data_IF_435503286692
#
_entry.id   IF_435503286692
#
_cell.length_a   1.000
_cell.length_b   1.000
_cell.length_c   1.000
_cell.angle_alpha   90.00
_cell.angle_beta   90.00
_cell.angle_gamma   90.00
#
_symmetry.space_group_name_H-M   'P 1'
#
loop_
_entity.id
_entity.type
_entity.pdbx_description
1 polymer ?
#
# COMPACT_ATOMS: atom_id res chain seq x y z
N UNK A 1 1.58 5.52 -5.29
CA UNK A 1 3.23 5.65 -4.62
C UNK A 1 3.08 4.51 -3.30
N UNK A 2 3.94 3.62 -3.61
CA UNK A 2 4.56 2.53 -2.28
C UNK A 2 5.80 3.06 -1.80
N UNK A 3 5.68 2.63 -0.48
CA UNK A 3 7.17 2.98 0.36
C UNK A 3 7.05 2.11 1.43
N UNK A 4 8.24 1.39 1.21
CA UNK A 4 8.68 0.52 2.86
C UNK A 4 9.16 1.33 3.43
N UNK A 5 9.23 1.30 4.70
CA UNK A 5 10.12 1.61 5.90
C UNK A 5 10.07 1.14 6.81
N UNK A 6 12.03 1.14 7.24
CA UNK A 6 12.19 0.76 8.58
C UNK A 6 13.36 1.88 9.54
N UNK A 7 13.58 2.37 10.37
CA UNK A 7 14.09 3.13 11.34
C UNK A 7 13.74 4.56 11.06
N UNK A 8 12.48 4.82 10.25
CA UNK A 8 12.89 6.49 9.71
C UNK A 8 13.46 6.28 8.56
N UNK A 9 13.54 5.28 7.71
CA UNK A 9 14.29 5.25 6.90
C UNK A 9 13.52 4.70 5.38
N UNK A 10 13.72 5.32 4.01
CA UNK A 10 12.86 4.37 3.13
C UNK A 10 13.71 3.54 2.70
N UNK A 11 13.23 2.37 2.72
CA UNK A 11 14.18 1.11 2.63
C UNK A 11 14.10 0.94 1.00
N UNK A 12 12.48 0.97 0.12
CA UNK A 12 12.40 0.71 -1.32
C UNK A 12 11.03 1.30 -1.66
N UNK A 13 11.03 2.00 -2.52
CA UNK A 13 9.79 2.28 -3.25
C UNK A 13 9.49 1.91 -4.62
N UNK A 14 8.15 2.05 -5.25
CA UNK A 14 7.71 1.55 -6.48
C UNK A 14 6.46 2.93 -6.81
N UNK A 15 6.43 3.21 -8.19
CA UNK A 15 5.23 3.90 -8.54
C UNK A 15 4.58 3.27 -9.56
N UNK A 16 3.29 3.00 -8.94
CA UNK A 16 2.23 2.31 -9.73
C UNK A 16 1.45 3.54 -10.87
N UNK A 17 1.35 2.87 -11.97
CA UNK A 17 0.14 3.81 -12.90
C UNK A 17 -0.62 3.05 -13.00
N UNK A 18 -1.77 3.71 -13.26
CA UNK A 18 -3.12 2.73 -13.63
C UNK A 18 -4.06 3.54 -14.17
N UNK A 19 -4.30 3.98 -15.31
CA UNK A 19 -5.23 4.67 -15.84
C UNK A 19 -6.24 4.15 -16.75
N UNK A 20 -6.61 3.11 -16.08
CA UNK A 20 -7.66 2.41 -16.62
C UNK A 20 -9.03 3.04 -15.95
N UNK A 21 -10.12 2.53 -17.05
CA UNK A 21 -11.30 3.51 -16.14
C UNK A 21 -12.15 2.19 -15.30
N UNK A 22 -11.44 2.35 -13.99
CA UNK A 22 -12.17 1.76 -13.38
C UNK A 22 -12.76 2.49 -11.87
N UNK A 23 -12.85 1.83 -10.98
CA UNK A 23 -12.98 2.87 -9.68
C UNK A 23 -11.79 2.69 -8.85
N UNK A 24 -11.57 3.60 -7.84
CA UNK A 24 -10.46 3.95 -7.07
C UNK A 24 -10.19 2.79 -6.37
N UNK A 25 -11.22 1.93 -5.59
CA UNK A 25 -10.99 0.47 -4.90
C UNK A 25 -10.40 -0.27 -5.45
N UNK A 26 -10.57 -0.24 -6.87
CA UNK A 26 -10.23 -1.53 -7.70
C UNK A 26 -8.78 -1.37 -7.88
N UNK A 27 -8.29 -0.19 -8.33
CA UNK A 27 -7.41 0.27 -8.91
C UNK A 27 -6.25 -0.12 -7.67
N UNK A 28 -6.72 0.67 -6.32
CA UNK A 28 -5.70 0.40 -5.41
C UNK A 28 -5.42 -1.26 -5.02
N UNK A 29 -7.04 -1.55 -4.90
CA UNK A 29 -6.32 -2.97 -5.06
C UNK A 29 -5.36 -4.02 -6.17
N UNK A 30 -5.68 -3.67 -7.27
CA UNK A 30 -4.94 -3.84 -8.25
C UNK A 30 -3.20 -3.60 -8.09
N UNK A 31 -2.77 -2.54 -7.70
CA UNK A 31 -1.68 -1.20 -7.06
C UNK A 31 -0.89 -2.31 -5.82
N UNK A 32 -1.87 -2.33 -5.01
CA UNK A 32 -1.66 -3.14 -3.91
C UNK A 32 -0.71 -4.73 -4.47
N UNK A 33 -1.26 -5.54 -4.96
CA UNK A 33 -1.04 -6.52 -5.97
C UNK A 33 0.14 -7.01 -6.20
N UNK A 34 0.52 -5.61 -6.87
CA UNK A 34 1.59 -5.33 -8.16
C UNK A 34 2.47 -5.03 -6.77
N UNK A 35 2.83 -4.48 -6.56
CA UNK A 35 3.50 -4.03 -5.02
C UNK A 35 4.02 -5.36 -4.54
N UNK A 36 3.25 -5.79 -3.98
CA UNK A 36 3.51 -7.36 -3.17
C UNK A 36 4.04 -8.12 -3.51
N UNK A 37 3.99 -7.89 -4.84
CA UNK A 37 4.52 -9.10 -6.12
C UNK A 37 6.12 -8.46 -6.37
N UNK A 38 6.56 -7.09 -6.59
CA UNK A 38 7.17 -6.44 -6.89
C UNK A 38 8.49 -6.48 -5.28
N UNK A 39 7.59 -6.50 -4.32
CA UNK A 39 8.82 -6.81 -3.10
C UNK A 39 8.23 -8.14 -2.37
N UNK A 40 8.12 -9.10 -3.15
CA UNK A 40 8.19 -10.13 -2.42
C UNK A 40 7.55 -10.14 -1.21
N UNK A 41 6.12 -9.56 -1.06
CA UNK A 41 5.38 -10.03 0.03
C UNK A 41 4.04 -10.49 -0.30
N UNK A 42 3.65 -10.97 0.92
CA UNK A 42 1.85 -11.35 1.08
C UNK A 42 1.07 -10.26 0.54
N UNK A 43 0.07 -11.02 0.75
CA UNK A 43 -1.20 -9.54 0.65
C UNK A 43 -1.45 -9.43 1.90
N UNK A 44 -1.05 -7.85 2.31
CA UNK A 44 -1.67 -7.54 3.70
C UNK A 44 -3.30 -7.28 3.89
N UNK A 45 -3.30 -7.42 5.24
CA UNK A 45 -5.13 -7.76 5.24
C UNK A 45 -5.64 -5.60 5.68
N UNK A 46 -6.53 -5.95 5.10
CA UNK A 46 -7.28 -4.47 5.20
C UNK A 46 -7.89 -4.25 6.13
N UNK A 47 -8.04 -3.81 7.30
CA UNK A 47 -8.59 -3.71 9.32
C UNK A 47 -9.20 -2.47 8.60
N UNK A 48 -10.31 -2.11 9.45
CA UNK A 48 -11.33 -1.11 9.36
C UNK A 48 -10.70 -0.15 9.49
N UNK A 49 -9.41 0.15 10.58
CA UNK A 49 -8.87 1.00 10.83
C UNK A 49 -8.30 1.29 9.59
N UNK A 50 -7.95 0.52 9.08
CA UNK A 50 -6.84 0.67 7.62
C UNK A 50 -7.80 1.65 6.38
N UNK A 51 -8.87 1.07 6.15
CA UNK A 51 -9.93 1.64 5.02
C UNK A 51 -10.74 2.93 5.37
N UNK A 52 -10.91 2.91 6.82
CA UNK A 52 -11.25 4.17 7.32
C UNK A 52 -9.96 5.39 7.02
N UNK A 53 -8.25 5.21 7.64
CA UNK A 53 -7.30 6.09 7.05
C UNK A 53 -7.18 6.33 5.26
N UNK A 54 -7.76 5.29 4.74
CA UNK A 54 -7.27 5.57 3.31
C UNK A 54 -8.87 6.81 2.76
N UNK A 55 -9.83 6.29 3.30
CA UNK A 55 -11.02 6.88 2.87
C UNK A 55 -10.82 8.13 2.91
N UNK A 56 -9.88 8.63 4.10
CA UNK A 56 -9.86 10.29 5.18
C UNK A 56 -8.71 10.98 3.87
N UNK A 57 -8.06 9.86 3.94
CA UNK A 57 -6.23 10.58 3.21
C UNK A 57 -5.78 10.37 2.13
N UNK A 58 -6.48 9.51 1.33
CA UNK A 58 -5.67 8.68 0.20
C UNK A 58 -4.61 7.98 0.43
N UNK A 59 -4.02 7.71 1.33
CA UNK A 59 -3.14 7.09 1.93
C UNK A 59 -3.55 6.28 2.96
N UNK A 60 -2.64 5.05 3.34
CA UNK A 60 -2.59 3.99 4.48
C UNK A 60 -1.20 3.55 4.40
N UNK A 61 -0.92 3.08 5.84
CA UNK A 61 -0.08 2.33 6.20
C UNK A 61 -0.30 0.93 6.96
N UNK A 62 0.64 -0.01 6.01
CA UNK A 62 0.52 -1.38 6.61
C UNK A 62 1.68 -1.81 7.48
N UNK A 63 1.38 -2.11 8.48
CA UNK A 63 2.23 -2.57 9.74
C UNK A 63 2.27 -3.98 9.85
N UNK A 64 2.91 -5.16 11.14
CA UNK A 64 2.99 -6.24 11.15
C UNK A 64 1.69 -6.92 11.51
N UNK A 65 0.84 -6.24 11.86
CA UNK A 65 -0.62 -6.64 11.97
C UNK A 65 -1.70 -6.62 10.94
N UNK A 66 -1.21 -6.00 10.24
CA UNK A 66 -1.78 -6.21 8.64
C UNK A 66 -1.50 -7.40 7.69
N UNK A 67 -0.27 -7.76 8.29
CA UNK A 67 0.14 -8.98 7.24
C UNK A 67 0.16 -10.15 7.91
N UNK A 68 -0.26 -11.25 7.22
CA UNK A 68 -0.22 -12.59 7.82
C UNK A 68 1.53 -13.13 8.55
N UNK A 69 2.35 -13.19 7.47
CA UNK A 69 3.83 -13.37 7.83
C UNK A 69 4.59 -12.37 8.43
N UNK A 70 5.61 -12.82 8.75
CA UNK A 70 6.10 -11.18 9.55
C UNK A 70 6.69 -11.04 8.66
N UNK A 71 7.18 -9.62 8.71
CA UNK A 71 7.56 -8.41 7.97
C UNK A 71 9.08 -7.99 8.59
N UNK A 72 10.37 -7.47 7.26
CA UNK A 72 11.33 -7.23 7.81
C UNK A 72 11.44 -5.80 7.88
N UNK A 73 10.46 -4.93 7.81
CA UNK A 73 9.93 -3.54 7.76
C UNK A 73 9.16 -3.05 8.86
N UNK A 74 9.13 -1.66 9.09
CA UNK A 74 8.35 -1.03 10.24
C UNK A 74 6.72 -0.59 9.27
N UNK A 75 6.59 -0.42 8.24
CA UNK A 75 5.38 -0.39 7.46
C UNK A 75 5.80 -0.07 6.20
N UNK A 76 4.72 -0.49 5.28
CA UNK A 76 4.06 -0.24 3.95
C UNK A 76 2.95 0.84 3.72
N UNK A 77 4.19 2.14 3.02
CA UNK A 77 2.77 2.92 3.07
C UNK A 77 2.40 3.28 1.58
N UNK A 78 0.89 3.08 1.13
CA UNK A 78 0.43 3.49 0.29
C UNK A 78 -0.48 5.02 -0.14
N UNK A 79 0.40 5.30 -1.48
CA UNK A 79 -0.18 6.74 -1.29
C UNK A 79 -0.81 6.88 -2.62
N UNK A 80 -2.04 6.97 -2.71
CA UNK A 80 -2.78 7.13 -4.36
C UNK A 80 -2.70 8.82 -4.57
N UNK A 81 -2.32 9.09 -5.74
CA UNK A 81 -1.87 10.78 -6.34
C UNK A 81 -2.98 10.07 -7.25
N UNK A 82 -4.14 10.97 -7.01
CA UNK A 82 -4.89 11.56 -8.57
C UNK A 82 -4.70 12.89 -9.32
N UNK A 83 -4.83 12.48 -10.43
CA UNK A 83 -4.54 13.67 -11.37
C UNK A 83 -5.71 14.04 -12.28
N UNK A 84 -6.13 14.94 -12.14
CA UNK A 84 -7.57 15.23 -12.57
C UNK A 84 -7.39 15.65 -14.02
#
# INVERSE_FOLDING_TARGET
WAKEFKNNHMMRDTVICDDTEDTRTHKVFRALEEVCYEFDLGKPLWLDATVEEFKRHAKTRFYQDNFIEEIEFDYLEIHVIEED
#
